data_IF_870488257773
#
_entry.id   IF_870488257773
#
_cell.length_a   1.000
_cell.length_b   1.000
_cell.length_c   1.000
_cell.angle_alpha   90.00
_cell.angle_beta   90.00
_cell.angle_gamma   90.00
#
_symmetry.space_group_name_H-M   'P 1'
#
loop_
_entity.id
_entity.type
_entity.pdbx_description
1 polymer ?
#
# COMPACT_ATOMS: atom_id res chain seq x y z
N UNK A 1 -5.71 -14.36 13.22
CA UNK A 1 -6.07 -13.51 11.79
C UNK A 1 -4.25 -12.96 12.24
N UNK A 2 -3.65 -13.09 10.55
CA UNK A 2 -2.52 -12.48 10.66
C UNK A 2 -2.79 -10.85 10.94
N UNK A 3 -1.44 -10.96 11.07
CA UNK A 3 -1.15 -9.17 11.90
C UNK A 3 -0.03 -8.69 11.28
N UNK A 4 -0.59 -7.39 10.44
CA UNK A 4 0.08 -6.50 9.74
C UNK A 4 0.69 -5.39 10.14
N UNK A 5 1.60 -4.70 10.06
CA UNK A 5 2.34 -3.24 10.10
C UNK A 5 2.96 -2.15 9.45
N UNK A 6 3.42 -1.64 9.82
CA UNK A 6 3.53 -0.43 8.11
C UNK A 6 5.08 0.00 9.22
N UNK A 7 6.44 -0.75 9.06
CA UNK A 7 7.40 -0.43 10.12
C UNK A 7 8.21 1.14 9.76
N UNK A 8 8.15 1.61 9.17
CA UNK A 8 8.44 2.97 8.85
C UNK A 8 7.71 4.11 9.48
N UNK A 9 6.21 3.75 10.11
CA UNK A 9 5.99 4.25 11.04
C UNK A 9 6.47 4.36 12.71
N UNK A 10 7.01 2.97 13.00
CA UNK A 10 8.08 3.27 13.92
C UNK A 10 9.18 3.92 14.40
N UNK A 11 9.72 3.38 13.18
CA UNK A 11 10.72 3.87 12.61
C UNK A 11 11.20 5.85 12.55
N UNK A 12 9.96 6.27 12.17
CA UNK A 12 9.72 7.42 12.28
C UNK A 12 9.88 8.18 13.66
N UNK A 13 8.70 7.59 14.20
CA UNK A 13 8.48 7.92 15.56
C UNK A 13 9.38 8.05 16.59
N UNK A 14 10.40 6.75 16.63
CA UNK A 14 11.40 6.17 17.37
C UNK A 14 12.56 7.55 17.11
N UNK A 15 12.69 7.69 15.88
CA UNK A 15 13.78 8.70 15.42
C UNK A 15 13.47 10.05 15.42
N UNK A 16 12.27 10.45 15.79
CA UNK A 16 11.72 11.50 16.05
C UNK A 16 12.24 12.06 17.66
N UNK A 17 11.54 11.14 18.39
CA UNK A 17 11.64 11.08 19.73
C UNK A 17 13.16 10.93 19.99
N UNK A 18 14.38 10.54 19.60
CA UNK A 18 15.64 10.32 19.88
C UNK A 18 16.42 11.39 19.39
N UNK A 19 16.25 11.70 18.23
CA UNK A 19 17.07 12.67 17.22
C UNK A 19 16.53 13.80 17.15
N UNK A 20 15.22 14.08 17.33
CA UNK A 20 14.58 15.68 17.67
C UNK A 20 13.69 15.64 16.03
N UNK A 21 14.10 14.66 14.95
CA UNK A 21 13.41 14.84 13.29
C UNK A 21 13.75 13.61 12.76
N UNK A 22 12.36 13.27 12.25
CA UNK A 22 12.35 12.32 10.48
C UNK A 22 13.57 11.85 9.58
N UNK A 23 14.07 13.31 9.63
CA UNK A 23 14.66 13.59 8.61
C UNK A 23 16.24 12.82 8.70
N UNK A 24 16.50 13.20 10.02
CA UNK A 24 17.38 12.16 11.06
C UNK A 24 17.75 10.73 10.93
N UNK A 25 16.80 10.15 10.82
CA UNK A 25 17.05 8.83 10.79
C UNK A 25 17.67 7.86 10.29
N UNK A 26 18.51 7.34 10.46
CA UNK A 26 19.67 6.27 9.97
C UNK A 26 19.11 5.39 9.35
N UNK A 27 19.82 4.88 8.18
CA UNK A 27 19.06 3.86 7.41
C UNK A 27 18.77 2.56 8.10
N UNK A 28 20.07 2.34 8.86
CA UNK A 28 19.26 0.63 9.75
C UNK A 28 17.91 0.62 10.62
N UNK A 29 17.93 2.09 11.02
CA UNK A 29 17.39 2.03 12.12
C UNK A 29 15.81 1.38 11.42
N UNK A 30 15.09 1.98 10.09
CA UNK A 30 13.96 0.84 9.82
C UNK A 30 13.66 -0.37 9.76
N UNK A 31 14.89 -1.00 9.49
CA UNK A 31 15.53 -2.51 9.17
C UNK A 31 15.57 -3.21 10.95
N UNK A 32 16.27 -2.36 11.70
CA UNK A 32 16.29 -2.90 12.90
C UNK A 32 14.81 -2.84 13.87
N UNK A 33 13.79 -2.19 12.92
CA UNK A 33 12.56 -2.09 13.37
C UNK A 33 11.56 -3.40 13.03
N UNK A 34 11.79 -3.51 11.57
CA UNK A 34 11.71 -4.57 10.93
C UNK A 34 11.66 -5.49 11.51
N UNK A 35 13.06 -6.01 11.92
CA UNK A 35 13.83 -7.34 12.43
C UNK A 35 13.11 -7.05 14.23
N UNK A 36 12.52 -6.41 14.85
CA UNK A 36 11.95 -6.49 16.11
C UNK A 36 10.64 -7.21 15.79
N UNK A 37 9.87 -6.12 14.84
CA UNK A 37 8.80 -6.42 14.41
C UNK A 37 8.57 -8.23 14.15
N UNK A 38 9.69 -8.51 13.16
CA UNK A 38 9.52 -10.38 13.18
C UNK A 38 9.47 -10.62 14.16
N UNK A 39 10.74 -10.32 15.04
CA UNK A 39 10.68 -11.08 16.44
C UNK A 39 9.47 -11.09 17.48
N UNK A 40 8.66 -10.03 17.15
CA UNK A 40 7.00 -9.85 18.13
C UNK A 40 6.46 -10.79 17.52
N UNK A 41 6.33 -11.25 16.21
CA UNK A 41 5.88 -12.35 15.64
C UNK A 41 4.67 -11.44 14.70
N UNK A 42 5.15 -10.26 14.02
CA UNK A 42 4.23 -9.70 12.66
C UNK A 42 4.03 -10.99 11.93
N UNK A 43 3.08 -10.93 11.16
CA UNK A 43 2.91 -11.86 9.64
C UNK A 43 3.23 -11.49 8.61
N UNK A 44 2.61 -10.36 8.39
CA UNK A 44 3.22 -9.11 7.12
C UNK A 44 3.49 -7.66 7.42
N UNK A 45 4.43 -7.23 6.70
CA UNK A 45 4.99 -5.80 6.89
C UNK A 45 4.85 -5.47 5.21
N UNK A 46 3.81 -3.99 5.29
CA UNK A 46 3.86 -2.82 4.03
C UNK A 46 5.44 -2.21 3.78
N UNK A 47 6.00 -2.29 2.98
CA UNK A 47 7.34 -1.52 2.64
C UNK A 47 7.04 -1.23 1.54
N UNK A 48 7.44 -0.01 1.51
CA UNK A 48 7.16 1.18 0.05
C UNK A 48 8.39 0.92 -0.95
N UNK A 49 8.67 0.04 -1.02
CA UNK A 49 9.97 -0.41 -1.88
C UNK A 49 10.22 0.56 -3.41
N UNK A 50 8.49 0.70 -4.38
CA UNK A 50 8.68 1.42 -5.27
C UNK A 50 9.18 2.43 -5.32
N UNK A 51 8.75 3.37 -3.72
CA UNK A 51 9.08 4.76 -4.44
C UNK A 51 10.51 4.78 -4.09
N UNK A 52 11.00 5.50 -5.30
CA UNK A 52 12.87 5.98 -5.48
C UNK A 52 12.68 7.15 -6.21
N UNK A 53 14.19 7.55 -6.29
CA UNK A 53 14.19 8.81 -6.63
C UNK A 53 13.21 9.12 -8.05
N UNK A 54 13.76 7.73 -8.98
CA UNK A 54 13.03 7.64 -10.28
C UNK A 54 11.59 8.10 -10.51
N UNK A 55 10.55 7.50 -8.90
CA UNK A 55 9.65 7.80 -8.96
C UNK A 55 9.09 8.96 -8.82
N UNK A 56 9.73 9.20 -7.57
CA UNK A 56 9.85 10.99 -7.28
C UNK A 56 9.83 12.32 -8.01
N UNK A 57 10.66 11.75 -9.47
CA UNK A 57 11.08 12.15 -10.56
C UNK A 57 9.84 12.42 -11.36
N UNK A 58 9.07 11.06 -11.84
CA UNK A 58 7.75 11.42 -12.40
C UNK A 58 6.82 11.89 -11.79
N UNK A 59 6.55 12.00 -10.68
CA UNK A 59 5.78 12.86 -9.73
C UNK A 59 5.92 14.28 -10.33
N UNK A 60 7.04 14.58 -9.69
CA UNK A 60 7.67 16.02 -10.12
C UNK A 60 7.45 16.65 -11.77
N UNK A 61 7.37 15.80 -12.26
CA UNK A 61 7.38 16.53 -13.83
C UNK A 61 5.92 16.12 -14.08
N UNK A 62 4.85 15.71 -13.31
CA UNK A 62 3.42 15.39 -13.98
C UNK A 62 2.44 16.30 -13.05
N UNK A 63 3.03 16.47 -11.43
CA UNK A 63 2.26 17.36 -10.80
C UNK A 63 1.27 16.63 -10.56
N UNK A 64 0.74 16.73 -9.09
CA UNK A 64 -0.88 16.14 -8.79
C UNK A 64 -1.93 17.20 -7.89
N UNK A 65 -3.01 16.58 -7.70
CA UNK A 65 -4.32 17.64 -6.67
C UNK A 65 -3.50 17.19 -5.50
N UNK A 66 -3.48 16.21 -5.31
CA UNK A 66 -3.57 15.42 -3.70
C UNK A 66 -1.97 15.29 -3.38
N UNK A 67 -1.06 15.59 -3.87
CA UNK A 67 0.90 14.97 -3.90
C UNK A 67 0.58 13.10 -3.64
N UNK A 68 1.75 13.21 -2.33
CA UNK A 68 1.56 11.89 -1.84
C UNK A 68 0.68 11.98 -0.28
N UNK A 69 -0.36 10.72 -0.84
CA UNK A 69 -0.96 10.54 0.65
C UNK A 69 -0.78 9.01 1.48
N UNK A 70 -0.11 8.75 0.91
CA UNK A 70 0.86 7.30 1.49
C UNK A 70 1.19 8.00 2.67
N UNK A 71 0.94 7.80 3.72
CA UNK A 71 1.86 8.33 4.97
C UNK A 71 3.35 7.84 5.18
N UNK A 72 3.38 6.43 5.24
CA UNK A 72 4.65 5.71 4.84
C UNK A 72 5.27 6.04 3.30
N UNK A 73 4.93 6.05 2.31
CA UNK A 73 5.52 7.45 1.01
C UNK A 73 5.73 8.73 1.63
N UNK A 74 4.85 9.49 2.26
CA UNK A 74 5.50 10.75 2.63
C UNK A 74 6.61 10.69 3.47
N UNK A 75 6.73 9.55 4.86
CA UNK A 75 8.23 9.87 5.62
C UNK A 75 9.25 9.86 4.97
N UNK A 76 9.28 8.55 3.72
CA UNK A 76 10.28 7.93 2.94
C UNK A 76 10.52 9.08 2.26
N UNK A 77 9.77 10.32 1.45
CA UNK A 77 10.26 11.11 0.73
C UNK A 77 10.87 12.07 0.94
N UNK A 78 10.17 12.69 2.17
CA UNK A 78 10.80 13.44 2.86
C UNK A 78 12.29 13.88 3.37
N UNK A 79 12.28 12.10 4.22
CA UNK A 79 13.87 11.67 4.60
C UNK A 79 14.40 11.53 3.23
N UNK A 80 14.51 11.01 2.19
CA UNK A 80 15.36 10.74 0.73
C UNK A 80 15.70 11.99 0.43
N UNK A 81 14.36 13.08 0.42
CA UNK A 81 14.79 14.42 -0.62
C UNK A 81 15.68 15.35 0.95
N UNK A 82 15.55 15.12 2.26
CA UNK A 82 16.38 15.64 3.03
C UNK A 82 17.73 14.87 2.84
N UNK A 83 18.23 13.96 2.94
CA UNK A 83 19.37 13.77 2.74
C UNK A 83 20.02 13.51 1.40
N UNK A 84 19.80 13.73 0.60
CA UNK A 84 19.89 13.62 -0.93
C UNK A 84 20.00 12.02 -0.83
N UNK A 85 19.49 10.81 -0.71
CA UNK A 85 19.79 9.91 -1.04
C UNK A 85 18.41 8.80 -1.52
N UNK A 86 19.00 7.44 -2.12
CA UNK A 86 17.89 6.86 -2.37
C UNK A 86 17.14 6.18 -1.07
N UNK A 87 15.73 5.52 -1.40
CA UNK A 87 15.20 5.02 -0.69
C UNK A 87 15.78 3.35 -0.16
N UNK A 88 16.03 3.59 1.10
CA UNK A 88 16.76 2.47 2.01
C UNK A 88 16.21 1.07 1.72
N UNK A 89 14.59 1.19 1.78
CA UNK A 89 14.36 -0.31 1.28
C UNK A 89 14.35 -1.12 0.24
N UNK A 90 14.34 0.28 -1.03
CA UNK A 90 15.09 -0.32 -2.18
C UNK A 90 16.51 -0.32 -2.86
N UNK A 91 17.45 0.22 -1.62
CA UNK A 91 18.62 0.47 -2.31
C UNK A 91 19.30 -1.29 -1.70
N UNK A 92 18.87 -1.41 0.03
CA UNK A 92 19.21 -2.53 0.51
C UNK A 92 18.01 -3.11 0.37
N UNK A 93 17.32 -3.85 -0.88
CA UNK A 93 16.48 -4.66 -0.71
C UNK A 93 16.28 -6.17 -0.65
N UNK A 94 18.16 -6.87 -0.79
CA UNK A 94 18.55 -8.44 -0.62
C UNK A 94 18.81 -8.07 0.96
N UNK A 95 19.01 -7.20 1.59
CA UNK A 95 18.95 -6.93 3.40
C UNK A 95 17.36 -7.27 3.79
N UNK A 96 16.47 -6.71 3.33
CA UNK A 96 14.94 -6.67 3.48
C UNK A 96 14.77 -8.24 2.98
N UNK A 97 15.15 -8.83 2.20
CA UNK A 97 14.94 -9.91 1.97
C UNK A 97 15.70 -11.53 2.47
N UNK A 98 16.32 -11.15 2.90
CA UNK A 98 17.48 -11.91 4.23
C UNK A 98 16.74 -11.94 5.46
N UNK A 99 16.10 -10.55 6.06
CA UNK A 99 15.15 -10.67 7.12
C UNK A 99 13.81 -11.65 7.07
N UNK A 100 13.41 -11.02 5.89
CA UNK A 100 11.79 -11.63 5.77
C UNK A 100 12.04 -13.05 5.63
N UNK A 101 12.58 -13.70 4.84
CA UNK A 101 13.43 -15.02 4.87
C UNK A 101 13.60 -16.03 6.16
N UNK A 102 14.32 -15.09 6.96
CA UNK A 102 14.52 -15.27 8.05
C UNK A 102 13.74 -15.82 9.30
N UNK A 103 12.17 -14.98 8.94
CA UNK A 103 11.43 -14.85 9.98
C UNK A 103 10.31 -15.33 9.13
N UNK A 104 10.10 -16.12 7.96
CA UNK A 104 8.71 -16.36 7.53
C UNK A 104 7.75 -14.48 7.05
N UNK A 105 8.61 -13.81 6.77
CA UNK A 105 7.49 -12.35 6.84
C UNK A 105 6.95 -12.06 5.10
N UNK A 106 6.12 -12.10 5.41
CA UNK A 106 4.88 -11.62 3.91
C UNK A 106 5.73 -10.64 3.56
N UNK A 107 5.86 -9.66 2.39
CA UNK A 107 6.07 -8.33 2.32
C UNK A 107 4.90 -8.33 1.57
N UNK A 108 4.29 -6.76 1.95
CA UNK A 108 3.26 -6.14 1.43
C UNK A 108 4.16 -5.09 0.80
N UNK A 109 3.66 -5.58 -0.77
CA UNK A 109 4.46 -4.01 -1.34
C UNK A 109 4.15 -3.10 -1.52
N UNK A 110 3.95 -2.12 -0.44
CA UNK A 110 3.39 -0.85 -0.17
C UNK A 110 3.09 0.21 -1.43
N UNK A 111 2.11 1.01 -2.12
CA UNK A 111 1.34 1.59 -3.13
C UNK A 111 2.02 3.33 -2.73
N UNK A 112 3.62 3.43 -2.30
CA UNK A 112 3.76 4.79 -1.63
C UNK A 112 2.89 6.52 -2.87
N UNK A 113 3.12 5.86 -3.78
CA UNK A 113 2.27 6.42 -5.09
C UNK A 113 1.09 6.50 -5.53
N UNK A 114 0.18 5.89 -4.35
CA UNK A 114 -1.15 5.90 -4.79
C UNK A 114 -1.75 7.15 -5.20
N UNK A 115 -2.83 6.74 -6.26
CA UNK A 115 -4.05 8.60 -5.67
C UNK A 115 -4.59 8.83 -4.90
N UNK A 116 -4.76 10.10 -4.43
CA UNK A 116 -5.62 10.43 -3.31
C UNK A 116 -6.73 11.24 -3.79
N UNK A 117 -6.90 11.35 -4.89
CA UNK A 117 -8.18 12.08 -5.38
C UNK A 117 -8.26 11.35 -6.51
N UNK A 118 -9.75 11.07 -7.52
CA UNK A 118 -9.88 10.49 -8.77
C UNK A 118 -8.82 11.52 -9.75
N UNK A 119 -8.69 12.92 -9.74
CA UNK A 119 -7.98 13.68 -10.31
C UNK A 119 -6.96 13.42 -10.94
N UNK A 120 -5.49 12.64 -10.22
CA UNK A 120 -4.90 11.57 -9.72
C UNK A 120 -5.01 10.09 -9.87
N UNK A 121 -5.88 9.77 -10.64
CA UNK A 121 -5.99 8.49 -10.98
C UNK A 121 -5.33 7.96 -12.15
N UNK A 122 -4.61 6.76 -11.98
CA UNK A 122 -3.82 6.13 -13.26
C UNK A 122 -2.81 6.83 -13.75
N UNK A 123 -2.08 7.96 -12.77
CA UNK A 123 -1.20 8.86 -13.26
C UNK A 123 0.19 7.78 -13.76
N UNK A 124 0.99 9.00 -13.78
CA UNK A 124 2.53 8.09 -14.39
C UNK A 124 3.26 7.86 -13.28
N UNK A 125 2.92 8.03 -11.78
CA UNK A 125 3.69 8.51 -11.16
C UNK A 125 3.32 6.76 -10.11
N UNK A 126 2.21 6.95 -10.19
CA UNK A 126 1.46 5.37 -9.84
C UNK A 126 1.82 4.05 -10.61
N UNK A 127 2.04 4.46 -11.89
CA UNK A 127 2.27 3.19 -12.81
C UNK A 127 3.57 3.00 -12.46
N UNK A 128 4.39 3.66 -12.36
CA UNK A 128 5.73 3.44 -12.69
C UNK A 128 5.99 3.01 -10.98
N UNK A 129 5.86 3.28 -10.11
CA UNK A 129 5.59 2.81 -8.62
C UNK A 129 5.67 1.13 -9.01
N UNK A 130 4.53 0.82 -9.62
CA UNK A 130 3.97 -0.53 -9.95
C UNK A 130 4.69 -1.47 -10.92
N UNK A 131 5.64 -0.97 -12.12
CA UNK A 131 6.11 -1.54 -12.63
C UNK A 131 7.39 -1.81 -11.60
N UNK A 132 7.65 -0.72 -10.94
CA UNK A 132 9.00 -1.44 -9.89
C UNK A 132 8.53 -2.59 -8.88
N UNK A 133 7.40 -2.35 -8.24
CA UNK A 133 6.82 -3.27 -7.41
C UNK A 133 6.79 -4.56 -7.81
N UNK A 134 6.48 -4.57 -9.41
CA UNK A 134 6.19 -6.31 -10.31
C UNK A 134 7.92 -6.92 -10.00
N UNK A 135 8.98 -5.97 -10.27
CA UNK A 135 9.96 -6.42 -10.50
C UNK A 135 10.83 -6.91 -8.98
N UNK A 136 10.57 -5.67 -8.15
CA UNK A 136 10.61 -6.47 -7.00
C UNK A 136 10.14 -7.53 -5.98
N UNK A 137 8.59 -8.05 -6.79
CA UNK A 137 8.00 -9.36 -6.51
C UNK A 137 8.37 -10.77 -7.12
N UNK A 138 9.64 -10.55 -8.33
CA UNK A 138 10.11 -11.34 -8.85
C UNK A 138 11.27 -11.79 -8.12
N UNK A 139 12.28 -10.51 -7.77
CA UNK A 139 13.16 -10.83 -7.04
C UNK A 139 12.90 -11.19 -5.29
N UNK A 140 12.03 -11.22 -5.11
CA UNK A 140 11.60 -11.82 -3.71
C UNK A 140 11.56 -13.26 -3.92
N UNK A 141 10.55 -13.62 -5.08
CA UNK A 141 10.42 -15.00 -5.19
C UNK A 141 11.21 -15.54 -5.26
N UNK A 142 12.13 -15.04 -6.16
CA UNK A 142 13.73 -15.72 -6.56
C UNK A 142 14.48 -16.46 -5.29
N UNK A 143 14.03 -15.62 -4.23
CA UNK A 143 14.28 -16.05 -2.73
C UNK A 143 14.15 -16.84 -1.52
N UNK A 144 12.73 -17.05 -2.07
CA UNK A 144 11.40 -17.51 -1.35
C UNK A 144 10.61 -17.02 -0.47
N UNK A 145 10.85 -15.26 -0.76
CA UNK A 145 9.87 -14.85 -0.28
C UNK A 145 8.68 -14.40 -0.48
N UNK A 146 7.63 -14.60 0.12
CA UNK A 146 5.78 -14.30 0.25
C UNK A 146 5.90 -13.22 0.33
N UNK A 147 5.12 -12.81 -0.67
CA UNK A 147 5.06 -11.31 -1.68
C UNK A 147 3.28 -11.11 -1.49
N UNK A 148 2.95 -10.09 -1.56
CA UNK A 148 1.39 -9.00 -1.93
C UNK A 148 1.64 -7.30 -2.17
N UNK A 149 0.87 -7.30 -3.18
CA UNK A 149 1.39 -5.87 -3.86
C UNK A 149 0.26 -4.92 -3.72
N UNK A 150 0.59 -3.73 -2.83
CA UNK A 150 -0.52 -2.77 -2.89
C UNK A 150 -1.04 -2.16 -4.18
N UNK A 151 -2.07 -1.50 -3.52
CA UNK A 151 -2.92 -1.44 -5.14
C UNK A 151 -3.70 0.25 -4.27
N UNK A 152 -3.96 1.13 -5.78
CA UNK A 152 -4.62 2.56 -5.17
C UNK A 152 -5.67 2.67 -4.19
N UNK A 153 -5.92 4.02 -4.04
CA UNK A 153 -6.89 3.90 -3.44
C UNK A 153 -8.35 5.12 -3.86
N UNK A 154 -8.01 6.20 -4.93
CA UNK A 154 -8.85 6.83 -5.67
C UNK A 154 -8.85 6.26 -6.78
N UNK A 155 -9.44 5.91 -7.43
CA UNK A 155 -9.35 5.70 -8.57
C UNK A 155 -11.13 6.13 -9.37
N UNK A 156 -10.88 6.66 -10.83
CA UNK A 156 -12.05 6.31 -11.26
C UNK A 156 -12.91 4.90 -11.76
N UNK A 157 -14.00 5.15 -11.46
CA UNK A 157 -15.09 3.66 -11.65
C UNK A 157 -14.74 3.01 -12.87
N UNK A 158 -14.13 3.38 -14.24
CA UNK A 158 -13.86 3.46 -15.36
C UNK A 158 -12.37 2.31 -15.84
N UNK A 159 -11.80 2.74 -14.37
CA UNK A 159 -10.15 2.36 -14.43
C UNK A 159 -10.11 1.05 -13.72
N UNK A 160 -10.95 1.16 -12.57
CA UNK A 160 -10.38 -0.36 -11.93
C UNK A 160 -10.40 -1.88 -12.60
N UNK A 161 -10.91 -1.86 -13.40
CA UNK A 161 -10.77 -3.59 -14.48
C UNK A 161 -8.93 -3.75 -14.81
N UNK A 162 -9.27 -1.77 -15.23
CA UNK A 162 -7.68 -1.75 -16.17
C UNK A 162 -6.13 -1.91 -15.09
N UNK A 163 -6.53 -1.19 -13.99
CA UNK A 163 -5.57 -1.78 -13.12
C UNK A 163 -5.41 -2.82 -12.50
N UNK A 164 -6.54 -3.70 -12.21
CA UNK A 164 -6.54 -4.75 -12.04
C UNK A 164 -5.24 -5.76 -12.87
N UNK A 165 -6.13 -5.65 -14.10
CA UNK A 165 -5.14 -5.86 -15.54
C UNK A 165 -3.70 -6.18 -15.01
N UNK A 166 -3.21 -4.83 -15.11
CA UNK A 166 -2.33 -3.92 -15.24
C UNK A 166 -1.43 -4.58 -14.00
N UNK A 167 -1.88 -4.89 -12.71
CA UNK A 167 -1.12 -5.24 -11.75
C UNK A 167 -0.81 -6.98 -11.91
N UNK A 168 -2.03 -7.42 -12.65
CA UNK A 168 -1.35 -8.82 -12.41
C UNK A 168 -0.53 -9.12 -13.77
N UNK A 169 -0.72 -8.44 -14.68
CA UNK A 169 0.64 -8.66 -15.51
C UNK A 169 1.97 -8.13 -15.36
N UNK A 170 2.51 -7.04 -14.78
CA UNK A 170 3.55 -6.36 -14.34
C UNK A 170 3.76 -7.03 -12.99
N UNK A 171 2.81 -7.44 -12.27
CA UNK A 171 3.43 -8.34 -10.85
C UNK A 171 3.29 -9.68 -10.56
N UNK A 172 3.20 -9.93 -12.13
CA UNK A 172 3.26 -11.89 -12.11
C UNK A 172 2.23 -12.60 -11.82
N UNK A 173 0.81 -12.19 -11.04
CA UNK A 173 -0.17 -13.05 -10.78
C UNK A 173 -0.35 -12.65 -9.49
N UNK A 174 0.74 -12.31 -8.65
CA UNK A 174 1.29 -11.87 -7.11
C UNK A 174 -0.42 -11.49 -6.62
N UNK A 175 -0.50 -11.93 -5.36
CA UNK A 175 -1.84 -10.91 -5.03
C UNK A 175 -2.06 -9.50 -4.73
N UNK A 176 -2.97 -9.22 -5.15
CA UNK A 176 -3.31 -7.74 -5.42
C UNK A 176 -4.13 -7.12 -3.84
N UNK A 177 -3.81 -6.47 -3.44
CA UNK A 177 -4.18 -5.81 -1.73
C UNK A 177 -5.06 -4.24 -2.48
N UNK A 178 -5.74 -3.93 -2.44
CA UNK A 178 -6.58 -2.75 -2.62
C UNK A 178 -6.84 -1.44 -1.54
N UNK A 179 -7.20 -0.58 -1.27
CA UNK A 179 -7.48 0.48 -0.74
C UNK A 179 -8.90 0.70 -1.34
N UNK A 180 -9.77 0.15 -0.81
CA UNK A 180 -11.26 0.22 -1.45
C UNK A 180 -11.36 -0.48 -2.97
N UNK A 181 -11.27 0.58 -4.39
CA UNK A 181 -10.91 1.82 -4.13
C UNK A 181 -12.04 2.88 -3.90
N UNK A 182 -11.92 4.19 -3.25
CA UNK A 182 -12.71 5.24 -3.64
C UNK A 182 -13.26 5.77 -4.88
N UNK A 183 -14.20 5.78 -5.21
CA UNK A 183 -14.67 5.73 -6.46
C UNK A 183 -15.28 7.27 -6.62
N UNK A 184 -15.64 8.25 -5.79
CA UNK A 184 -15.94 9.61 -5.51
C UNK A 184 -15.34 9.93 -4.79
N UNK A 185 -15.08 11.70 -4.73
CA UNK A 185 -14.26 12.42 -3.81
C UNK A 185 -15.32 13.02 -3.21
N UNK A 186 -16.62 13.15 -2.95
CA UNK A 186 -17.31 14.17 -2.63
C UNK A 186 -18.22 13.89 -1.55
N UNK A 187 -18.49 12.55 -1.15
CA UNK A 187 -18.92 12.24 -0.09
C UNK A 187 -18.16 11.72 1.31
N UNK A 188 -17.43 12.21 1.78
CA UNK A 188 -17.01 12.46 3.06
C UNK A 188 -17.65 12.12 4.42
N UNK A 189 -18.05 10.78 5.19
CA UNK A 189 -18.41 10.02 6.19
C UNK A 189 -19.18 9.55 5.60
N UNK A 190 -19.14 9.21 4.21
CA UNK A 190 -19.85 7.99 3.36
C UNK A 190 -18.63 7.00 2.53
N UNK A 191 -17.35 7.59 2.70
CA UNK A 191 -16.39 6.89 2.28
C UNK A 191 -16.34 5.53 2.30
N UNK A 192 -17.01 4.48 3.43
CA UNK A 192 -17.07 3.10 3.08
C UNK A 192 -17.90 3.03 2.34
N UNK A 193 -19.08 3.64 1.99
CA UNK A 193 -19.69 3.50 0.79
C UNK A 193 -19.39 3.61 -0.76
N UNK A 194 -18.92 4.81 -0.59
CA UNK A 194 -17.87 4.89 -2.13
C UNK A 194 -16.72 4.05 -2.32
N UNK A 195 -15.98 3.61 -1.70
CA UNK A 195 -15.02 2.85 -1.57
C UNK A 195 -15.35 1.59 -1.59
N UNK A 196 -16.76 0.70 -1.28
CA UNK A 196 -17.18 -0.84 -1.40
C UNK A 196 -18.21 -0.81 -2.64
N UNK A 197 -18.41 0.27 -3.63
CA UNK A 197 -18.93 0.32 -4.65
C UNK A 197 -17.41 -0.03 -5.65
N UNK A 198 -16.57 0.46 -5.54
CA UNK A 198 -15.08 -0.04 -6.13
C UNK A 198 -14.46 -0.92 -5.81
N UNK A 199 -14.46 -1.63 -4.55
CA UNK A 199 -13.77 -2.68 -3.76
C UNK A 199 -14.66 -4.20 -4.58
N UNK A 200 -15.83 -4.18 -4.58
CA UNK A 200 -16.60 -4.65 -5.25
C UNK A 200 -16.41 -5.50 -6.72
N UNK A 201 -16.26 -3.73 -7.50
CA UNK A 201 -16.06 -3.89 -9.00
C UNK A 201 -14.59 -4.91 -8.96
N UNK A 202 -13.48 -4.29 -7.88
CA UNK A 202 -12.02 -5.04 -8.05
C UNK A 202 -12.07 -6.23 -7.68
N UNK A 203 -12.92 -6.86 -6.82
CA UNK A 203 -12.63 -8.10 -6.10
C UNK A 203 -13.15 -9.12 -7.26
N UNK A 204 -14.29 -8.55 -8.38
CA UNK A 204 -14.56 -8.90 -9.32
C UNK A 204 -13.86 -8.93 -10.23
N UNK A 205 -12.92 -8.46 -10.44
CA UNK A 205 -11.65 -7.98 -11.49
C UNK A 205 -10.65 -8.70 -11.12
N UNK A 206 -10.32 -9.36 -9.86
CA UNK A 206 -9.20 -10.15 -9.66
C UNK A 206 -8.29 -9.37 -8.57
N UNK A 207 -8.80 -8.66 -7.57
CA UNK A 207 -8.43 -8.38 -6.67
C UNK A 207 -8.95 -9.56 -5.50
N UNK A 208 -7.52 -9.75 -5.07
CA UNK A 208 -7.21 -10.91 -3.66
C UNK A 208 -8.16 -10.64 -2.04
N UNK A 209 -7.29 -9.16 -1.99
CA UNK A 209 -7.84 -8.49 -0.78
C UNK A 209 -8.34 -7.12 -0.59
N UNK A 210 -9.40 -6.58 -0.09
CA UNK A 210 -9.90 -5.24 0.02
C UNK A 210 -9.38 -4.85 1.79
N UNK A 211 -8.58 -3.57 1.62
CA UNK A 211 -8.40 -3.04 2.82
C UNK A 211 -9.78 -2.08 2.95
N UNK A 212 -10.33 -2.21 4.07
CA UNK A 212 -11.57 -1.75 4.62
C UNK A 212 -11.32 -0.02 4.48
N UNK A 213 -12.45 0.41 4.33
CA UNK A 213 -12.79 2.10 4.49
C UNK A 213 -14.05 2.21 5.27
N UNK A 214 -13.23 3.08 6.40
CA UNK A 214 -14.59 3.74 7.42
C UNK A 214 -15.36 4.59 7.27
N UNK A 215 -16.34 5.31 7.41
CA UNK A 215 -17.25 6.17 7.82
C UNK A 215 -16.92 7.52 8.30
N UNK A 216 -14.69 7.01 9.16
CA UNK A 216 -14.41 8.26 9.89
C UNK A 216 -13.26 8.69 8.58
N UNK A 217 -13.31 8.12 7.30
CA UNK A 217 -12.27 8.32 6.78
C UNK A 217 -12.08 9.74 6.15
N UNK A 218 -10.84 10.05 5.90
CA UNK A 218 -11.29 11.94 5.64
C UNK A 218 -11.54 12.67 6.58
N UNK A 219 -11.75 12.13 7.46
CA UNK A 219 -12.22 13.15 8.94
C UNK A 219 -11.95 12.93 10.32
N UNK A 220 -11.49 11.83 10.47
CA UNK A 220 -11.42 11.76 12.29
C UNK A 220 -10.33 9.89 12.10
N UNK A 221 -9.81 10.15 13.13
CA UNK A 221 -9.71 8.45 14.06
C UNK A 221 -11.15 7.99 14.14
N UNK A 222 -11.69 6.17 13.82
CA UNK A 222 -12.57 5.66 13.60
C UNK A 222 -13.11 5.43 15.17
N UNK A 223 -14.50 5.29 15.47
CA UNK A 223 -15.01 4.77 16.80
C UNK A 223 -14.99 3.43 16.47
N UNK A 224 -15.31 2.95 17.23
CA UNK A 224 -15.84 1.15 17.41
C UNK A 224 -17.19 0.84 16.46
N UNK A 225 -17.83 1.78 16.17
CA UNK A 225 -18.57 1.18 15.25
C UNK A 225 -18.48 1.57 14.00
N UNK A 226 -17.61 2.66 13.63
CA UNK A 226 -17.18 3.15 12.13
C UNK A 226 -16.25 2.07 11.54
N UNK A 227 -15.67 1.45 12.67
CA UNK A 227 -14.71 -0.08 12.42
C UNK A 227 -15.74 -1.25 12.03
N UNK A 228 -16.65 -1.78 12.93
CA UNK A 228 -17.72 -2.34 12.91
C UNK A 228 -18.27 -2.15 11.31
N UNK A 229 -19.10 -1.17 11.31
CA UNK A 229 -19.56 -0.92 9.75
C UNK A 229 -18.62 -1.16 8.60
N UNK A 230 -17.17 -0.55 8.20
CA UNK A 230 -16.14 -0.83 7.42
C UNK A 230 -16.10 -2.04 7.20
N UNK A 231 -16.04 -2.63 8.47
CA UNK A 231 -16.09 -4.12 7.97
C UNK A 231 -16.97 -5.16 7.58
N UNK A 232 -18.02 -5.00 8.16
CA UNK A 232 -19.35 -5.67 7.54
C UNK A 232 -19.71 -4.89 5.87
N UNK A 233 -19.10 -3.52 5.84
CA UNK A 233 -19.44 -3.32 4.29
C UNK A 233 -18.10 -3.84 3.36
N UNK A 234 -16.74 -3.78 3.67
CA UNK A 234 -15.81 -4.91 2.79
C UNK A 234 -15.88 -5.94 2.71
N UNK A 235 -16.66 -6.85 3.74
CA UNK A 235 -16.76 -8.22 3.72
C UNK A 235 -18.37 -8.29 2.59
N UNK A 236 -19.21 -7.90 2.83
CA UNK A 236 -20.29 -7.47 1.23
C UNK A 236 -19.92 -7.03 0.34
N UNK A 237 -18.83 -6.11 -0.10
CA UNK A 237 -18.25 -6.35 -1.30
C UNK A 237 -17.21 -7.07 -1.54
N UNK A 238 -16.16 -7.62 -0.77
CA UNK A 238 -15.45 -9.28 -1.11
C UNK A 238 -16.84 -10.01 -1.73
N UNK A 239 -17.78 -10.42 -0.90
CA UNK A 239 -18.61 -11.53 -1.72
C UNK A 239 -19.19 -11.13 -2.91
N UNK A 240 -19.67 -10.04 -3.34
CA UNK A 240 -20.17 -9.46 -4.34
C UNK A 240 -19.24 -9.92 -5.43
N UNK A 241 -17.77 -9.74 -5.09
CA UNK A 241 -16.83 -10.29 -5.84
C UNK A 241 -16.74 -11.56 -5.90
N UNK A 242 -16.25 -12.42 -4.41
CA UNK A 242 -16.45 -14.02 -5.11
C UNK A 242 -17.96 -14.43 -6.18
N UNK A 243 -18.92 -14.25 -6.10
CA UNK A 243 -20.39 -14.00 -6.68
C UNK A 243 -20.04 -14.01 -8.18
N UNK A 244 -19.42 -12.92 -8.56
CA UNK A 244 -19.11 -12.39 -9.94
C UNK A 244 -18.15 -13.58 -10.40
N UNK A 245 -16.82 -13.90 -9.65
CA UNK A 245 -16.19 -15.09 -10.15
C UNK A 245 -16.23 -16.24 -10.14
N UNK A 246 -17.91 -16.70 -9.88
CA UNK A 246 -18.25 -17.92 -9.47
C UNK A 246 -17.34 -18.71 -8.31
N UNK A 247 -17.39 -18.57 -7.40
CA UNK A 247 -16.11 -18.90 -6.12
C UNK A 247 -17.70 -20.30 -5.72
N UNK A 248 -17.25 -21.17 -5.62
CA UNK A 248 -18.35 -21.84 -5.73
C UNK A 248 -18.26 -22.35 -3.63
N UNK A 249 -19.78 -21.58 -3.60
CA UNK A 249 -20.17 -21.78 -1.69
C UNK A 249 -20.18 -20.07 -1.47
N UNK A 250 -20.13 -19.13 -2.40
CA UNK A 250 -20.30 -18.05 -2.73
C UNK A 250 -22.07 -17.45 -3.02
#
# INVERSE_FOLDING_TARGET
LPLGTVPIYQAAIESIAEEGALIKMKKDKIFQVIERQAEDGVDFITVHCGLTRQTLERLRGEGRVTDIVSRGGAFLTCWMVANDEENPLYEEYDRLLEIAKKYDLTLSLGDGLRPGSLADSTDRAQIQELILLGELAKRAWEQDVQVMVEGPGHLLFSEIEANILLEKKLCHGAPFYVLGPVVTDIAPGYDHITSAIGGAYAASSGADFLCYVTAGEHLRLPTLEDVRQGVVVARIAAHIGDISKGVKGA
#
